data_IF_230368891060
#
_entry.id   IF_230368891060
#
_cell.length_a   1.000
_cell.length_b   1.000
_cell.length_c   1.000
_cell.angle_alpha   90.00
_cell.angle_beta   90.00
_cell.angle_gamma   90.00
#
_symmetry.space_group_name_H-M   'P 1'
#
loop_
_entity.id
_entity.type
_entity.pdbx_description
1 polymer ?
#
# COMPACT_ATOMS: atom_id res chain seq x y z
N UNK A 1 11.75 -15.40 -21.82
CA UNK A 1 11.04 -14.05 -22.03
C UNK A 1 10.56 -14.20 -21.03
N UNK A 2 10.66 -12.73 -20.05
CA UNK A 2 9.63 -12.65 -18.44
C UNK A 2 8.60 -12.28 -18.98
N UNK A 3 7.18 -13.27 -18.86
CA UNK A 3 6.00 -12.60 -18.78
C UNK A 3 5.51 -11.79 -18.28
N UNK A 4 4.98 -10.82 -19.44
CA UNK A 4 4.46 -9.42 -18.98
C UNK A 4 3.47 -9.69 -18.20
N UNK A 5 2.84 -9.02 -17.22
CA UNK A 5 1.53 -8.70 -16.39
C UNK A 5 0.42 -8.14 -17.33
N UNK A 6 -1.01 -8.50 -17.61
CA UNK A 6 -1.94 -8.17 -18.19
C UNK A 6 -2.47 -6.92 -17.18
N UNK A 7 -2.45 -5.90 -17.75
CA UNK A 7 -2.28 -4.46 -16.61
C UNK A 7 -3.27 -3.74 -17.34
N UNK A 8 -4.32 -2.98 -16.89
CA UNK A 8 -5.38 -2.25 -16.97
C UNK A 8 -5.98 -0.98 -16.74
N UNK A 9 -6.58 -0.31 -16.69
CA UNK A 9 -7.63 0.30 -15.59
C UNK A 9 -9.43 -0.26 -15.90
N UNK A 10 -9.53 -0.56 -14.51
CA UNK A 10 -10.68 -0.70 -14.67
C UNK A 10 -11.66 0.49 -13.74
N UNK A 11 -12.95 -0.03 -14.09
CA UNK A 11 -13.61 0.96 -13.22
C UNK A 11 -14.32 0.45 -11.43
N UNK A 12 -14.44 1.20 -10.54
CA UNK A 12 -15.00 0.34 -8.96
C UNK A 12 -15.66 1.16 -8.82
N UNK A 13 -17.07 0.99 -8.93
CA UNK A 13 -18.21 1.70 -8.57
C UNK A 13 -18.93 1.50 -6.78
N UNK A 14 -18.62 2.00 -6.03
CA UNK A 14 -19.35 2.63 -4.76
C UNK A 14 -20.62 3.59 -5.06
N UNK A 15 -21.15 3.59 -3.55
CA UNK A 15 -22.65 4.25 -3.24
C UNK A 15 -22.16 5.86 -3.32
N UNK A 16 -21.24 6.28 -3.46
CA UNK A 16 -20.60 7.49 -3.49
C UNK A 16 -20.13 8.11 -5.16
N UNK A 17 -19.85 7.39 -5.92
CA UNK A 17 -19.53 7.31 -6.99
C UNK A 17 -18.62 6.69 -7.55
N UNK A 18 -17.97 6.46 -8.49
CA UNK A 18 -17.47 5.75 -9.29
C UNK A 18 -15.66 5.97 -9.19
N UNK A 19 -14.29 5.20 -9.47
CA UNK A 19 -13.22 5.66 -9.68
C UNK A 19 -12.79 4.65 -10.48
N UNK A 20 -11.55 5.08 -11.16
CA UNK A 20 -10.73 4.04 -11.53
C UNK A 20 -9.23 3.69 -10.75
N UNK A 21 -9.27 2.14 -10.90
CA UNK A 21 -8.23 1.67 -10.29
C UNK A 21 -7.48 0.93 -11.38
N UNK A 22 -6.06 1.01 -10.81
CA UNK A 22 -5.00 0.24 -12.37
C UNK A 22 -5.19 -1.74 -11.22
N UNK A 23 -5.73 -2.38 -12.51
CA UNK A 23 -5.38 -3.56 -12.15
C UNK A 23 -4.38 -4.25 -12.98
N UNK A 24 -3.68 -5.14 -12.44
CA UNK A 24 -2.42 -5.67 -12.87
C UNK A 24 -2.24 -7.44 -12.54
N UNK A 25 -2.51 -8.42 -13.39
CA UNK A 25 -2.88 -9.69 -13.20
C UNK A 25 -1.74 -10.40 -13.28
N UNK A 26 -1.58 -11.74 -12.73
CA UNK A 26 0.06 -12.62 -12.40
C UNK A 26 0.11 -13.10 -14.45
N UNK A 27 1.09 -12.88 -15.20
CA UNK A 27 1.23 -13.06 -16.35
C UNK A 27 0.60 -15.10 -16.74
N UNK A 28 0.20 -15.56 -15.61
CA UNK A 28 -0.24 -16.83 -15.95
C UNK A 28 -2.14 -17.02 -16.03
N UNK A 29 -2.33 -15.62 -15.90
CA UNK A 29 -4.04 -15.23 -15.36
C UNK A 29 -4.24 -15.88 -14.07
N UNK A 30 -5.20 -15.04 -13.23
CA UNK A 30 -5.97 -15.25 -12.59
C UNK A 30 -6.51 -16.73 -12.22
N UNK A 31 -6.06 -17.50 -10.79
CA UNK A 31 -7.04 -19.00 -10.88
C UNK A 31 -7.78 -18.80 -9.78
N UNK A 32 -9.21 -19.40 -9.59
CA UNK A 32 -10.18 -19.13 -8.57
C UNK A 32 -9.21 -19.32 -6.63
N UNK A 33 -9.51 -18.58 -6.29
CA UNK A 33 -8.62 -18.26 -4.81
C UNK A 33 -7.74 -18.18 -4.85
N UNK A 34 -6.73 -17.03 -6.35
CA UNK A 34 -5.58 -16.81 -6.11
C UNK A 34 -5.50 -15.58 -5.04
N UNK A 35 -4.52 -14.99 -4.32
CA UNK A 35 -4.31 -14.11 -3.24
C UNK A 35 -4.48 -12.89 -4.06
N UNK A 36 -4.80 -11.56 -3.61
CA UNK A 36 -5.20 -10.06 -4.33
C UNK A 36 -4.13 -9.15 -2.92
N UNK A 37 -4.07 -8.50 -3.98
CA UNK A 37 -2.99 -7.17 -3.03
C UNK A 37 -4.15 -5.78 -3.58
N UNK A 38 -4.50 -5.24 -2.80
CA UNK A 38 -5.31 -3.64 -2.63
C UNK A 38 -3.75 -3.01 -2.70
N UNK A 39 -2.91 -2.48 -3.85
CA UNK A 39 -2.02 -1.53 -3.08
C UNK A 39 -2.21 0.17 -3.29
N UNK A 40 -1.97 0.70 -2.41
CA UNK A 40 -2.51 2.09 -1.30
C UNK A 40 -1.02 3.27 -1.98
N UNK A 41 -1.15 4.14 -3.25
CA UNK A 41 -0.46 4.80 -3.35
C UNK A 41 0.22 6.12 -2.50
N UNK A 42 1.49 6.42 -3.09
CA UNK A 42 2.29 7.60 -2.04
C UNK A 42 0.71 8.83 -2.36
N UNK A 43 1.58 10.66 -1.55
CA UNK A 43 0.98 10.88 -2.11
C UNK A 43 1.33 11.64 -3.69
N UNK A 44 1.60 11.29 -4.78
CA UNK A 44 1.28 11.22 -6.15
C UNK A 44 0.87 10.87 -7.04
N UNK A 45 -0.36 10.34 -6.59
CA UNK A 45 -1.21 9.44 -7.35
C UNK A 45 -1.02 7.95 -7.48
N UNK A 46 -1.46 7.39 -8.65
CA UNK A 46 -1.25 6.07 -9.10
C UNK A 46 -0.34 6.31 -10.33
N UNK A 47 0.97 6.75 -9.87
CA UNK A 47 1.93 7.08 -11.02
C UNK A 47 2.75 5.89 -11.24
N UNK A 48 3.93 6.20 -12.17
CA UNK A 48 4.38 5.70 -12.77
C UNK A 48 5.15 4.32 -12.17
N UNK A 49 5.99 4.75 -10.66
CA UNK A 49 6.11 3.70 -9.73
C UNK A 49 5.31 2.88 -9.10
N UNK A 50 4.18 3.56 -8.76
CA UNK A 50 2.64 2.67 -8.23
C UNK A 50 2.75 1.71 -8.98
N UNK A 51 2.53 2.10 -10.36
CA UNK A 51 1.95 0.98 -11.33
C UNK A 51 3.22 0.15 -11.66
N UNK A 52 4.30 0.54 -11.72
CA UNK A 52 5.35 -0.46 -11.53
C UNK A 52 5.58 -1.51 -10.11
N UNK A 53 4.71 -0.88 -9.30
CA UNK A 53 5.34 -1.62 -7.87
C UNK A 53 4.15 -2.76 -8.05
N UNK A 54 2.69 -2.39 -8.67
CA UNK A 54 1.79 -3.10 -8.85
C UNK A 54 1.73 -4.47 -9.91
N UNK A 55 2.40 -3.95 -11.08
CA UNK A 55 3.48 -4.83 -12.36
C UNK A 55 4.31 -5.90 -11.23
N UNK A 56 5.17 -5.75 -10.20
CA UNK A 56 6.06 -6.53 -9.70
C UNK A 56 5.32 -7.11 -8.55
N UNK A 57 4.38 -7.06 -8.26
CA UNK A 57 3.76 -7.92 -7.41
C UNK A 57 2.67 -9.56 -8.29
N UNK A 58 2.42 -8.16 -9.46
CA UNK A 58 1.95 -9.09 -10.02
C UNK A 58 2.63 -10.39 -10.79
N UNK A 59 3.78 -10.15 -11.26
CA UNK A 59 4.57 -11.31 -11.83
C UNK A 59 5.31 -11.96 -10.79
N UNK A 60 5.15 -11.57 -9.72
CA UNK A 60 5.33 -12.74 -8.49
C UNK A 60 4.57 -13.12 -7.80
N UNK A 61 3.01 -13.25 -8.36
CA UNK A 61 2.02 -14.36 -8.85
C UNK A 61 0.63 -13.32 -7.78
N UNK A 62 0.60 -12.41 -7.49
CA UNK A 62 -0.58 -11.77 -6.67
C UNK A 62 -1.77 -11.16 -7.70
N UNK A 63 -3.14 -11.20 -7.71
CA UNK A 63 -3.71 -10.01 -8.41
C UNK A 63 -3.81 -9.01 -7.69
N UNK A 64 -3.06 -7.80 -8.33
CA UNK A 64 -3.05 -6.38 -7.85
C UNK A 64 -4.34 -5.29 -8.02
N UNK A 65 -4.69 -4.14 -7.31
CA UNK A 65 -5.76 -3.55 -7.65
C UNK A 65 -4.81 -2.60 -7.29
N UNK A 66 -4.56 -1.28 -7.50
CA UNK A 66 -4.51 -0.12 -7.22
C UNK A 66 -5.33 0.96 -7.26
N UNK A 67 -6.09 1.60 -6.10
CA UNK A 67 -7.36 2.15 -6.17
C UNK A 67 -6.42 4.27 -6.39
N UNK A 68 -7.60 4.93 -7.27
CA UNK A 68 -7.28 6.12 -7.30
C UNK A 68 -7.69 6.70 -6.09
N UNK A 69 -6.73 7.16 -5.00
CA UNK A 69 -6.96 7.69 -4.04
C UNK A 69 -8.02 9.16 -3.47
N UNK A 70 -7.22 9.60 -5.07
CA UNK A 70 -7.39 11.20 -5.34
C UNK A 70 -8.69 11.54 -5.77
N UNK A 71 -9.40 10.29 -6.28
CA UNK A 71 -10.52 10.20 -7.62
C UNK A 71 -11.40 11.95 -7.04
N UNK A 72 -11.84 11.87 -6.24
CA UNK A 72 -12.78 13.05 -5.81
C UNK A 72 -12.12 14.41 -5.88
N UNK A 73 -10.69 14.58 -5.62
CA UNK A 73 -9.87 15.88 -6.32
C UNK A 73 -9.45 16.08 -7.14
N UNK A 74 -9.29 14.90 -7.64
CA UNK A 74 -8.84 15.05 -9.37
C UNK A 74 -8.69 13.44 -9.57
N UNK A 75 -9.28 12.99 -11.08
CA UNK A 75 -9.07 11.44 -11.06
C UNK A 75 -7.70 11.13 -12.04
N UNK A 76 -7.00 10.08 -11.83
CA UNK A 76 -5.93 10.07 -12.77
C UNK A 76 -4.50 10.63 -12.32
N UNK A 77 -4.49 11.21 -11.01
CA UNK A 77 -2.84 12.10 -10.82
C UNK A 77 -2.35 11.17 -10.78
N UNK A 78 -1.38 11.68 -11.78
CA UNK A 78 0.00 11.41 -11.61
C UNK A 78 1.27 12.22 -11.40
N UNK A 79 1.75 12.45 -10.23
CA UNK A 79 2.76 13.69 -10.33
C UNK A 79 4.23 12.68 -10.10
N UNK A 80 4.94 13.77 -10.62
CA UNK A 80 7.11 13.45 -9.96
C UNK A 80 6.84 14.21 -8.65
N UNK A 81 8.14 14.42 -8.11
CA UNK A 81 8.71 14.37 -7.12
C UNK A 81 9.06 15.48 -6.52
N UNK A 82 9.25 16.55 -7.69
CA UNK A 82 9.87 17.70 -7.16
C UNK A 82 8.95 18.63 -7.84
N UNK A 83 9.50 20.30 -7.27
CA UNK A 83 8.92 21.64 -8.24
C UNK A 83 7.41 21.54 -7.41
N UNK A 84 6.51 21.69 -8.21
CA UNK A 84 5.02 22.41 -8.18
C UNK A 84 4.66 20.79 -8.19
N UNK A 85 4.70 19.52 -8.64
CA UNK A 85 3.84 18.73 -7.92
C UNK A 85 4.05 18.28 -6.76
N UNK A 86 5.10 18.55 -5.95
CA UNK A 86 5.49 18.26 -4.67
C UNK A 86 4.56 18.92 -4.12
N UNK A 87 3.96 20.27 -4.09
CA UNK A 87 3.42 21.07 -3.57
C UNK A 87 1.89 20.82 -4.24
N UNK A 88 1.44 20.26 -5.24
CA UNK A 88 0.20 19.98 -5.51
C UNK A 88 0.06 18.77 -4.57
N UNK A 89 0.80 17.58 -4.87
CA UNK A 89 0.69 16.31 -3.77
C UNK A 89 0.29 16.82 -2.23
N UNK A 90 1.23 17.48 -1.53
CA UNK A 90 0.64 17.61 -0.22
C UNK A 90 -0.49 18.32 -0.50
N UNK A 91 -1.02 19.00 -1.27
CA UNK A 91 -2.57 19.36 -1.26
C UNK A 91 -3.60 18.35 -1.23
N UNK A 92 -3.52 17.97 -2.38
CA UNK A 92 -4.53 16.94 -2.37
C UNK A 92 -4.53 15.72 -1.19
N UNK A 93 -2.74 15.34 -0.79
CA UNK A 93 -2.91 14.80 0.57
C UNK A 93 -3.78 15.17 1.72
N UNK A 94 -3.84 16.69 1.96
CA UNK A 94 -4.52 17.23 2.96
C UNK A 94 -6.11 17.45 2.98
N UNK A 95 -6.17 17.34 1.69
CA UNK A 95 -7.46 17.33 0.89
C UNK A 95 -8.50 16.20 1.35
N UNK A 96 -7.95 14.95 1.53
CA UNK A 96 -8.29 13.51 1.65
C UNK A 96 -9.03 13.60 2.94
N UNK A 97 -10.47 12.57 2.77
CA UNK A 97 -10.89 12.99 4.13
C UNK A 97 -10.75 11.01 3.51
N UNK A 98 -9.97 10.83 5.06
CA UNK A 98 -9.63 9.27 5.46
C UNK A 98 -10.43 8.26 5.55
N UNK A 99 -11.44 8.59 6.20
CA UNK A 99 -12.44 7.26 6.33
C UNK A 99 -13.58 7.06 5.18
N UNK A 100 -13.38 8.32 4.24
CA UNK A 100 -14.32 8.10 3.16
C UNK A 100 -13.44 7.22 1.93
N UNK A 101 -11.84 7.49 1.87
CA UNK A 101 -10.77 6.71 1.20
C UNK A 101 -10.66 5.07 1.80
N UNK A 102 -11.08 4.91 3.29
CA UNK A 102 -11.31 3.57 3.31
C UNK A 102 -12.13 3.06 3.13
N UNK A 103 -13.58 3.58 2.78
CA UNK A 103 -14.64 3.11 2.14
C UNK A 103 -14.69 2.78 0.47
N UNK A 104 -13.95 3.67 -0.13
CA UNK A 104 -13.20 3.17 -1.21
C UNK A 104 -12.16 2.09 -1.42
N UNK A 105 -11.61 1.91 -0.71
CA UNK A 105 -10.95 0.35 -0.35
C UNK A 105 -11.36 -0.63 -0.02
N UNK A 106 -12.72 0.01 0.59
CA UNK A 106 -13.58 -1.44 1.08
C UNK A 106 -14.09 -2.05 -0.35
N UNK A 107 -14.50 -0.88 -1.25
CA UNK A 107 -14.91 -1.28 -2.11
C UNK A 107 -14.37 -1.96 -3.37
N UNK A 108 -12.55 -1.41 -3.32
CA UNK A 108 -11.56 -1.86 -3.95
C UNK A 108 -11.63 -3.62 -3.45
N UNK A 109 -11.21 -4.15 -2.42
CA UNK A 109 -11.09 -5.28 -1.85
C UNK A 109 -12.24 -6.10 -2.46
N UNK A 110 -13.38 -5.34 -2.57
CA UNK A 110 -14.69 -6.03 -2.61
C UNK A 110 -14.22 -6.62 -4.65
N UNK A 111 -13.94 -6.00 -5.48
CA UNK A 111 -14.03 -5.72 -6.48
C UNK A 111 -13.10 -6.81 -7.14
N UNK A 112 -11.66 -6.77 -6.27
CA UNK A 112 -10.40 -7.95 -6.47
C UNK A 112 -10.77 -9.13 -5.66
N UNK A 113 -11.58 -9.79 -5.07
CA UNK A 113 -12.33 -10.61 -4.32
C UNK A 113 -12.95 -10.93 -5.58
N UNK A 114 -13.68 -10.55 -6.25
CA UNK A 114 -14.59 -11.24 -7.56
C UNK A 114 -13.64 -11.44 -8.17
N UNK A 115 -12.95 -10.47 -8.75
CA UNK A 115 -11.32 -11.22 -9.99
C UNK A 115 -10.41 -12.39 -9.42
N UNK A 116 -10.81 -12.67 -8.57
CA UNK A 116 -9.93 -13.22 -7.72
C UNK A 116 -10.92 -14.91 -7.43
N UNK A 117 -11.83 -14.48 -7.32
CA UNK A 117 -13.10 -15.80 -7.06
C UNK A 117 -12.91 -16.07 -5.30
N UNK A 118 -13.30 -15.04 -4.63
CA UNK A 118 -13.21 -15.14 -2.88
C UNK A 118 -11.61 -15.62 -2.66
N UNK A 119 -10.61 -15.07 -3.34
CA UNK A 119 -9.76 -15.37 -2.44
C UNK A 119 -8.87 -14.21 -1.34
N UNK A 120 -7.54 -14.47 -0.37
CA UNK A 120 -7.74 -13.36 0.44
C UNK A 120 -6.92 -12.27 0.23
N UNK A 121 -7.07 -10.83 0.26
CA UNK A 121 -6.82 -9.51 0.11
C UNK A 121 -6.07 -9.26 1.46
N UNK A 122 -4.59 -8.91 0.81
CA UNK A 122 -3.74 -7.70 1.85
C UNK A 122 -4.00 -6.72 1.38
N UNK A 123 -3.63 -5.55 1.78
CA UNK A 123 -3.50 -3.87 1.70
C UNK A 123 -1.62 -4.21 1.74
N UNK A 124 -0.61 -3.26 0.92
CA UNK A 124 -0.01 -3.27 0.38
C UNK A 124 -0.07 -1.51 0.53
N UNK A 125 0.78 -0.84 1.20
CA UNK A 125 0.90 0.53 0.83
C UNK A 125 2.05 1.26 0.93
N UNK A 126 2.50 2.67 0.63
CA UNK A 126 3.55 3.37 0.78
C UNK A 126 3.49 4.78 1.23
N UNK A 127 4.07 5.16 2.12
CA UNK A 127 3.68 6.96 2.55
C UNK A 127 2.80 6.61 3.19
N UNK A 128 2.20 7.72 2.69
CA UNK A 128 0.31 8.40 2.79
C UNK A 128 -0.40 6.63 2.56
N UNK A 129 -0.50 6.03 1.81
CA UNK A 129 -0.90 4.48 1.58
C UNK A 129 -0.43 3.37 2.48
N UNK A 130 0.69 4.06 3.07
CA UNK A 130 1.34 2.88 4.49
C UNK A 130 0.13 2.78 5.49
N UNK A 131 -0.19 4.62 5.79
CA UNK A 131 -1.09 4.81 6.92
C UNK A 131 -2.77 4.09 6.44
N UNK A 132 -3.22 4.10 5.29
CA UNK A 132 -4.58 3.80 4.65
C UNK A 132 -3.69 2.08 4.93
N UNK A 133 -2.73 1.18 4.58
CA UNK A 133 -2.65 -0.10 5.05
C UNK A 133 -2.76 -0.50 6.70
N UNK A 134 -2.43 0.23 7.19
CA UNK A 134 -2.83 -0.03 8.80
C UNK A 134 -4.13 0.45 9.41
N UNK A 135 -4.83 1.67 8.90
CA UNK A 135 -5.78 1.95 8.90
C UNK A 135 -6.91 0.80 8.70
N UNK A 136 -6.71 0.08 7.09
CA UNK A 136 -7.48 -0.97 6.82
C UNK A 136 -7.31 -2.53 7.56
N UNK A 137 -6.16 -2.51 8.33
CA UNK A 137 -5.91 -3.88 9.02
C UNK A 137 -7.18 -3.56 10.31
N UNK A 138 -6.83 -2.37 10.70
CA UNK A 138 -7.46 -1.62 12.00
C UNK A 138 -8.99 -1.72 11.62
N UNK A 139 -9.59 -1.47 10.32
CA UNK A 139 -11.21 -2.07 10.04
C UNK A 139 -11.69 -3.25 9.79
N UNK A 140 -10.13 -3.96 9.52
CA UNK A 140 -10.91 -5.52 9.32
C UNK A 140 -11.67 -5.64 7.92
N UNK A 141 -10.82 -4.66 7.25
CA UNK A 141 -11.29 -4.96 5.76
C UNK A 141 -10.32 -5.68 4.74
N UNK A 142 -9.11 -6.07 5.03
CA UNK A 142 -8.17 -6.70 4.35
C UNK A 142 -7.66 -8.64 5.49
N UNK A 143 -7.52 -9.38 4.59
CA UNK A 143 -6.78 -9.91 5.37
C UNK A 143 -5.14 -9.94 6.31
N UNK A 144 -4.41 -9.57 5.69
CA UNK A 144 -3.29 -8.94 6.10
C UNK A 144 -2.67 -7.21 5.71
N UNK A 145 -1.64 -7.19 6.41
CA UNK A 145 -1.37 -5.61 5.77
C UNK A 145 0.18 -5.87 5.51
N UNK A 146 0.49 -4.55 4.69
CA UNK A 146 2.38 -4.02 4.77
C UNK A 146 2.30 -2.71 4.42
N UNK A 147 2.50 -2.29 5.60
CA UNK A 147 2.90 -1.02 5.86
C UNK A 147 4.33 0.15 5.45
N UNK A 148 4.57 0.46 4.20
CA UNK A 148 5.86 0.56 4.16
C UNK A 148 5.98 2.01 4.16
N UNK A 149 6.91 2.74 5.21
CA UNK A 149 7.27 4.35 6.00
C UNK A 149 5.82 5.22 5.89
N UNK A 150 5.11 4.20 7.02
CA UNK A 150 3.38 4.79 6.81
C UNK A 150 3.31 6.00 7.84
N UNK A 151 3.80 7.21 7.15
CA UNK A 151 3.79 8.64 7.90
C UNK A 151 2.31 8.17 8.50
N UNK A 152 2.06 9.16 9.60
CA UNK A 152 0.74 9.32 10.54
C UNK A 152 0.59 8.26 11.24
N UNK A 153 0.89 7.48 11.22
CA UNK A 153 0.43 6.00 11.71
C UNK A 153 1.22 6.12 13.59
N UNK A 154 1.81 7.26 13.81
CA UNK A 154 2.09 7.25 15.29
C UNK A 154 1.18 8.26 15.45
N UNK A 155 0.54 8.57 15.28
CA UNK A 155 -0.52 9.94 15.61
C UNK A 155 -2.16 9.00 15.69
N UNK A 156 -1.77 7.47 15.01
CA UNK A 156 -3.18 6.73 15.16
C UNK A 156 -2.57 5.23 15.70
N UNK A 157 -1.92 5.25 16.74
CA UNK A 157 -1.36 4.10 17.76
C UNK A 157 -2.62 3.10 18.38
N UNK A 158 -3.85 4.15 18.85
CA UNK A 158 -4.79 3.54 19.25
C UNK A 158 -5.58 2.42 18.85
N UNK A 159 -5.43 3.03 16.86
CA UNK A 159 -6.29 1.65 16.21
C UNK A 159 -5.32 0.70 16.18
N UNK A 160 -4.62 0.34 16.69
CA UNK A 160 -3.96 -1.03 16.99
C UNK A 160 -4.64 -1.98 17.84
N UNK A 161 -5.52 -1.14 18.48
CA UNK A 161 -6.29 -2.57 19.07
C UNK A 161 -7.67 -2.73 18.21
N UNK A 162 -7.99 -2.16 17.10
CA UNK A 162 -8.64 -3.09 16.62
C UNK A 162 -8.19 -4.00 15.39
N UNK A 163 -7.20 -4.19 15.51
CA UNK A 163 -5.99 -4.89 14.66
C UNK A 163 -6.44 -6.67 15.00
N UNK A 164 -7.00 -7.24 14.01
CA UNK A 164 -7.23 -8.58 13.74
C UNK A 164 -6.41 -9.71 12.98
N UNK A 165 -5.47 -8.78 12.34
CA UNK A 165 -4.85 -9.87 11.02
C UNK A 165 -3.24 -9.61 10.93
N UNK A 166 -2.55 -10.08 10.00
CA UNK A 166 -1.44 -10.09 10.42
C UNK A 166 -0.95 -8.71 9.73
N UNK A 167 0.37 -8.09 10.02
CA UNK A 167 0.57 -6.99 9.82
C UNK A 167 2.48 -6.55 9.95
N UNK A 168 2.87 -6.40 8.71
CA UNK A 168 4.43 -6.19 8.48
C UNK A 168 5.06 -4.88 7.64
N UNK A 169 5.48 -4.41 8.79
CA UNK A 169 6.09 -3.19 8.68
C UNK A 169 7.28 -2.89 8.15
N UNK A 170 7.58 -1.66 7.14
CA UNK A 170 9.11 -1.45 6.59
C UNK A 170 9.32 0.33 6.82
N UNK A 171 10.69 0.68 8.09
CA UNK A 171 10.30 1.77 8.25
C UNK A 171 12.33 2.16 7.73
N UNK A 172 12.23 3.56 7.55
CA UNK A 172 14.00 3.69 6.92
C UNK A 172 14.49 4.48 8.20
N UNK A 173 15.97 4.14 8.59
CA UNK A 173 16.39 4.60 10.04
C UNK A 173 16.77 6.02 9.68
N UNK A 174 16.98 6.30 8.53
CA UNK A 174 17.39 8.11 8.05
C UNK A 174 16.27 8.70 7.87
N UNK A 175 15.29 8.54 7.97
CA UNK A 175 13.75 8.80 8.07
C UNK A 175 13.38 9.96 8.81
N UNK A 176 13.19 11.04 8.52
CA UNK A 176 13.50 12.46 9.69
C UNK A 176 11.53 12.46 9.55
N UNK A 177 10.89 12.17 9.00
CA UNK A 177 9.20 12.12 8.99
C UNK A 177 8.88 11.17 10.00
N UNK A 178 9.62 10.01 10.34
CA UNK A 178 9.12 9.05 11.14
C UNK A 178 10.52 8.89 12.36
N UNK A 179 10.66 9.38 13.08
CA UNK A 179 11.60 9.42 14.09
C UNK A 179 11.50 7.92 14.92
N UNK A 180 13.17 7.74 15.44
CA UNK A 180 12.98 6.55 16.26
C UNK A 180 11.87 6.18 17.10
N UNK A 181 11.19 7.18 17.90
CA UNK A 181 10.43 7.29 18.79
C UNK A 181 9.12 7.28 18.51
N UNK A 182 8.83 7.31 16.98
CA UNK A 182 7.59 7.40 16.51
C UNK A 182 7.68 5.93 15.99
N UNK A 183 8.79 5.16 15.64
CA UNK A 183 8.91 3.44 15.32
C UNK A 183 8.67 2.66 16.38
N UNK A 184 9.17 3.36 17.85
CA UNK A 184 8.74 3.12 18.73
C UNK A 184 7.41 2.82 19.18
N UNK A 185 6.71 3.36 19.18
CA UNK A 185 5.07 4.01 19.31
C UNK A 185 4.54 2.60 18.99
N UNK A 186 5.20 3.00 17.89
CA UNK A 186 4.52 1.68 16.57
C UNK A 186 4.44 0.07 16.97
N UNK A 187 5.90 0.02 17.56
CA UNK A 187 6.60 -1.33 18.44
C UNK A 187 5.31 -1.56 19.66
N UNK A 188 4.98 -0.87 20.47
CA UNK A 188 4.54 -0.85 21.69
C UNK A 188 3.42 -0.92 21.62
N UNK A 189 2.25 -0.39 20.57
CA UNK A 189 1.13 -0.49 20.79
C UNK A 189 1.15 -1.48 19.71
N UNK A 190 1.91 -2.65 18.29
CA UNK A 190 2.01 -3.55 18.28
C UNK A 190 2.03 -4.66 19.59
N UNK A 191 2.53 -4.90 20.34
CA UNK A 191 2.78 -5.45 21.31
C UNK A 191 1.83 -6.37 21.28
N UNK A 192 2.40 -7.89 21.18
CA UNK A 192 1.48 -8.55 21.41
C UNK A 192 0.84 -9.30 21.15
N UNK A 193 1.07 -8.73 19.46
CA UNK A 193 0.12 -9.08 18.64
C UNK A 193 1.17 -10.31 17.48
N UNK A 194 0.79 -11.91 17.75
CA UNK A 194 2.29 -12.59 17.37
C UNK A 194 2.66 -12.66 16.03
N UNK A 195 1.73 -11.83 15.21
CA UNK A 195 1.90 -12.27 13.83
C UNK A 195 2.23 -10.24 12.90
N UNK A 196 2.63 -9.89 14.42
CA UNK A 196 3.12 -8.81 13.21
C UNK A 196 4.59 -8.27 13.17
N UNK A 197 5.27 -8.37 12.65
CA UNK A 197 6.96 -7.71 12.31
C UNK A 197 6.92 -6.30 11.96
N UNK A 198 7.85 -5.84 12.13
CA UNK A 198 8.55 -4.69 12.54
C UNK A 198 10.10 -4.63 12.05
N UNK A 199 9.93 -4.11 10.60
CA UNK A 199 11.42 -3.80 10.32
C UNK A 199 11.97 -2.26 10.63
N UNK A 200 12.99 -1.98 10.30
CA UNK A 200 13.81 -0.67 10.33
C UNK A 200 15.37 -1.11 9.50
N UNK A 201 15.55 -0.50 8.61
CA UNK A 201 16.51 -0.58 7.61
C UNK A 201 17.55 0.61 7.70
N UNK A 202 18.85 0.36 8.22
CA UNK A 202 19.83 1.31 7.85
C UNK A 202 20.08 1.75 6.54
N UNK A 203 20.59 3.12 7.26
CA UNK A 203 20.95 3.26 5.09
C UNK A 203 19.93 4.45 4.24
N UNK A 204 18.30 4.28 5.14
CA UNK A 204 17.37 4.06 4.08
C UNK A 204 16.66 4.92 4.59
N UNK A 205 15.86 6.08 3.93
CA UNK A 205 15.51 7.55 4.45
C UNK A 205 14.02 7.09 3.54
N UNK A 206 12.87 7.95 4.02
CA UNK A 206 11.85 8.14 3.50
C UNK A 206 11.83 7.64 1.75
N UNK A 207 10.61 6.75 1.56
CA UNK A 207 10.16 6.32 -0.04
C UNK A 207 11.79 5.70 -0.56
N UNK A 208 12.41 5.12 0.32
CA UNK A 208 13.87 4.31 0.00
C UNK A 208 13.05 3.33 -0.77
N UNK A 209 11.92 2.73 -1.48
CA UNK A 209 11.34 1.33 -2.21
C UNK A 209 11.58 2.48 -3.31
N UNK A 210 10.87 3.95 -3.88
CA UNK A 210 10.47 4.65 -5.11
C UNK A 210 11.93 4.86 -6.01
N UNK A 211 12.07 3.80 -7.24
CA UNK A 211 13.27 3.73 -7.68
C UNK A 211 13.49 5.35 -8.78
N UNK A 212 12.44 5.96 -8.81
CA UNK A 212 12.53 7.54 -9.22
C UNK A 212 12.34 8.86 -8.08
N UNK A 213 13.23 8.04 -7.46
CA UNK A 213 13.53 9.52 -5.85
C UNK A 213 15.58 9.40 -5.55
N UNK A 214 15.52 10.06 -5.48
CA UNK A 214 16.90 10.42 -4.70
C UNK A 214 17.42 9.46 -3.36
N UNK A 215 16.25 9.24 -3.09
CA UNK A 215 16.08 8.28 -1.60
C UNK A 215 15.82 7.23 -1.95
N UNK A 216 15.81 6.81 -2.87
CA UNK A 216 16.21 4.95 -3.58
C UNK A 216 17.15 4.78 -2.74
N UNK A 217 16.78 3.43 -2.08
CA UNK A 217 17.99 2.47 -1.44
C UNK A 217 17.88 1.21 -2.10
N UNK A 218 18.48 0.71 -3.08
CA UNK A 218 17.81 -0.27 -3.43
C UNK A 218 18.10 -1.68 -2.47
N UNK A 219 19.55 -1.65 -1.98
CA UNK A 219 19.63 -2.54 -0.57
C UNK A 219 18.24 -2.89 0.00
N UNK A 220 17.47 -1.83 0.46
CA UNK A 220 16.81 -1.98 1.27
C UNK A 220 15.40 -2.23 0.85
N UNK A 221 15.15 -1.43 -0.80
CA UNK A 221 14.08 -1.92 -1.13
C UNK A 221 13.93 -3.35 -1.51
N UNK A 222 15.01 -3.73 -2.39
CA UNK A 222 14.92 -5.75 -2.20
C UNK A 222 14.66 -6.37 -1.17
N UNK A 223 15.50 -6.22 0.09
CA UNK A 223 14.95 -6.77 1.00
C UNK A 223 13.84 -6.83 1.87
N UNK A 224 12.85 -5.54 1.64
CA UNK A 224 11.64 -5.33 2.53
C UNK A 224 11.04 -6.49 1.13
N UNK A 225 10.99 -5.81 -0.03
CA UNK A 225 10.10 -6.96 -1.10
C UNK A 225 9.94 -8.59 -0.59
N UNK A 226 11.17 -8.66 -0.78
CA UNK A 226 11.40 -10.13 -0.48
C UNK A 226 10.91 -10.74 0.90
N UNK A 227 10.99 -10.01 1.66
CA UNK A 227 10.29 -10.15 3.28
C UNK A 227 8.45 -10.09 3.74
N UNK A 228 8.21 -8.82 2.47
CA UNK A 228 7.00 -8.80 2.03
C UNK A 228 6.59 -10.04 1.51
N UNK A 229 6.81 -10.42 0.28
CA UNK A 229 6.25 -11.76 -0.55
C UNK A 229 6.72 -12.85 0.53
N UNK A 230 7.48 -13.48 1.17
CA UNK A 230 7.58 -14.15 2.10
C UNK A 230 6.27 -14.11 3.49
N UNK A 231 6.36 -12.96 3.56
CA UNK A 231 5.41 -12.45 4.34
C UNK A 231 3.88 -12.77 4.42
N UNK A 232 3.65 -12.52 2.83
CA UNK A 232 2.08 -12.19 1.97
C UNK A 232 1.65 -14.15 1.85
N UNK A 233 2.99 -14.39 1.77
CA UNK A 233 2.75 -16.11 0.97
C UNK A 233 2.43 -17.02 2.48
N UNK A 234 2.56 -16.33 3.64
CA UNK A 234 2.01 -16.72 5.07
C UNK A 234 0.83 -16.33 5.51
N UNK A 235 0.40 -15.57 4.80
CA UNK A 235 -0.89 -14.28 5.57
C UNK A 235 -1.79 -14.77 4.66
N UNK A 236 -1.57 -14.95 3.45
CA UNK A 236 -2.84 -15.07 2.06
C UNK A 236 -3.16 -16.17 2.09
#
# INVERSE_FOLDING_TARGET
MTAIPDSQWIRVDTNAGSFDAYLSLPPAGVKSGAPGIVLLQEIFGVNEHIRAVADQYAADGYAVLAPDVFWRQAPRVQLGYEGDDMARAMALRKAVDVPAALDDIAATVQVLRQHTGAGKVAAVGYCFGGLLAYLSAARGLVDAAVPYYGGGIQSQLQEAANIRVPVQFHYGALDAHIPPDAVQGVRDAMAGKPDSEIFVYEGADHGFNCWARGSYHQPSAALAHGRALVFLSGAL
#
